data_IF_738993087407
#
_entry.id   IF_738993087407
#
_cell.length_a   1.000
_cell.length_b   1.000
_cell.length_c   1.000
_cell.angle_alpha   90.00
_cell.angle_beta   90.00
_cell.angle_gamma   90.00
#
_symmetry.space_group_name_H-M   'P 1'
#
loop_
_entity.id
_entity.type
_entity.pdbx_description
1 polymer ?
#
# COMPACT_ATOMS: atom_id res chain seq x y z
N UNK A 1 -3.45 22.30 8.52
CA UNK A 1 -2.08 22.73 7.89
C UNK A 1 -1.28 23.79 8.49
N UNK A 2 -0.09 23.76 7.93
CA UNK A 2 1.18 25.01 8.23
C UNK A 2 2.25 24.55 7.13
N UNK A 3 2.90 25.26 6.20
CA UNK A 3 3.74 24.85 5.06
C UNK A 3 4.67 26.04 5.59
N UNK A 4 6.23 25.45 5.34
CA UNK A 4 7.42 26.50 5.56
C UNK A 4 8.39 26.24 4.20
N UNK A 5 8.66 27.32 3.34
CA UNK A 5 9.31 26.58 2.38
C UNK A 5 10.19 27.07 3.09
N UNK A 6 11.59 26.47 2.38
CA UNK A 6 13.50 26.42 2.24
C UNK A 6 13.99 26.59 3.78
N UNK A 7 13.55 26.04 4.50
CA UNK A 7 13.59 25.30 5.45
C UNK A 7 14.94 25.02 5.76
N UNK A 8 16.28 25.28 6.36
CA UNK A 8 17.23 24.61 6.28
C UNK A 8 17.24 23.88 7.67
N UNK A 9 17.54 22.65 7.43
CA UNK A 9 17.88 21.44 8.53
C UNK A 9 19.04 21.10 8.70
N UNK A 10 19.62 20.80 9.89
CA UNK A 10 21.12 21.30 10.49
C UNK A 10 20.68 19.80 11.62
N UNK A 11 21.79 18.60 11.16
CA UNK A 11 22.18 17.98 12.21
C UNK A 11 23.15 18.52 13.37
N UNK A 12 24.15 19.22 12.52
CA UNK A 12 25.40 20.03 13.10
C UNK A 12 25.51 21.44 12.50
N UNK A 13 25.71 22.68 13.63
CA UNK A 13 25.40 23.91 13.12
C UNK A 13 26.25 24.40 11.97
N UNK A 14 27.62 23.49 11.20
CA UNK A 14 28.61 23.64 10.34
C UNK A 14 28.34 23.41 8.88
N UNK A 15 27.32 22.39 8.48
CA UNK A 15 27.00 22.23 7.39
C UNK A 15 24.95 22.25 6.72
N UNK A 16 24.82 22.71 5.91
CA UNK A 16 23.89 23.39 6.18
C UNK A 16 23.59 23.61 4.41
N UNK A 17 23.39 22.70 3.40
CA UNK A 17 23.90 22.67 2.32
C UNK A 17 22.29 22.58 1.54
N UNK A 18 21.51 22.30 1.87
CA UNK A 18 19.87 22.04 1.65
C UNK A 18 18.81 22.58 2.35
N UNK A 19 18.30 23.67 1.68
CA UNK A 19 17.07 23.54 1.50
C UNK A 19 15.59 22.77 1.42
N UNK A 20 15.37 22.23 2.51
CA UNK A 20 14.25 21.92 2.25
C UNK A 20 12.45 22.41 2.72
N UNK A 21 11.29 21.72 2.42
CA UNK A 21 9.92 22.34 2.62
C UNK A 21 9.66 21.26 3.91
N UNK A 22 9.16 22.02 4.66
CA UNK A 22 8.32 21.28 6.07
C UNK A 22 6.84 21.28 5.93
N UNK A 23 5.98 20.28 5.96
CA UNK A 23 4.40 20.75 6.13
C UNK A 23 4.00 20.13 7.93
N UNK A 24 3.41 20.88 8.52
CA UNK A 24 2.30 20.46 9.42
C UNK A 24 1.18 19.94 9.00
N UNK A 25 0.59 18.80 8.96
CA UNK A 25 -0.77 18.52 9.38
C UNK A 25 -1.37 17.94 10.55
N UNK A 26 -2.46 18.63 10.97
CA UNK A 26 -3.37 17.99 11.89
C UNK A 26 -4.73 18.32 11.89
N UNK A 27 -5.55 17.42 12.26
CA UNK A 27 -7.01 17.62 12.43
C UNK A 27 -6.95 18.48 13.92
N UNK A 28 -8.30 19.07 14.28
CA UNK A 28 -8.43 19.41 15.55
C UNK A 28 -8.68 18.83 16.92
N UNK A 29 -8.65 17.78 16.75
CA UNK A 29 -9.03 16.17 17.33
C UNK A 29 -7.38 15.99 18.25
N UNK A 30 -6.65 15.83 17.06
CA UNK A 30 -5.30 15.30 17.27
C UNK A 30 -4.29 16.00 18.12
N UNK A 31 -3.59 15.20 19.03
CA UNK A 31 -2.87 16.37 20.33
C UNK A 31 -1.11 16.69 19.64
N UNK A 32 -0.99 16.22 18.35
CA UNK A 32 0.74 16.17 17.72
C UNK A 32 -0.11 16.29 16.29
N UNK A 33 0.83 17.15 15.68
CA UNK A 33 0.74 17.45 14.05
C UNK A 33 1.84 16.58 13.74
N UNK A 34 1.55 15.53 12.59
CA UNK A 34 2.61 15.39 11.26
C UNK A 34 3.55 16.37 10.84
N UNK A 35 4.94 16.05 11.57
CA UNK A 35 6.06 16.82 10.79
C UNK A 35 6.32 16.43 9.57
N UNK A 36 5.93 16.68 7.99
CA UNK A 36 6.82 15.98 7.16
C UNK A 36 8.10 17.20 6.28
N UNK A 37 8.78 16.67 5.67
CA UNK A 37 9.91 17.21 5.29
C UNK A 37 9.56 16.39 3.54
N UNK A 38 10.01 17.58 2.65
CA UNK A 38 9.87 17.11 1.42
C UNK A 38 10.87 18.19 0.68
N UNK A 39 11.28 17.73 -0.61
CA UNK A 39 11.49 18.56 -1.93
C UNK A 39 10.39 18.91 -2.50
N UNK A 40 9.32 18.42 -2.29
CA UNK A 40 7.80 19.17 -3.20
C UNK A 40 7.44 20.39 -2.80
N UNK A 41 6.62 21.40 -3.60
CA UNK A 41 6.85 22.41 -3.07
C UNK A 41 4.86 22.60 -3.22
N UNK A 42 4.04 21.41 -3.06
CA UNK A 42 2.99 21.48 -3.26
C UNK A 42 2.72 20.96 -2.02
N UNK A 43 1.80 21.59 -0.72
CA UNK A 43 1.46 21.12 0.76
C UNK A 43 0.39 19.86 0.07
N UNK A 44 -0.40 19.86 -0.83
CA UNK A 44 -1.90 19.76 -0.80
C UNK A 44 -1.22 17.52 -1.44
N UNK A 45 -0.01 18.07 -2.36
CA UNK A 45 0.60 16.91 -2.92
C UNK A 45 1.67 16.62 -1.59
N UNK A 46 2.33 17.30 -0.48
CA UNK A 46 3.05 16.72 0.12
C UNK A 46 1.97 14.98 1.18
N UNK A 47 0.73 16.00 1.73
CA UNK A 47 -0.17 15.19 2.36
C UNK A 47 -0.73 14.18 1.42
N UNK A 48 -1.11 14.31 0.35
CA UNK A 48 -1.76 13.10 -0.01
C UNK A 48 -0.99 12.12 -0.13
N UNK A 49 0.17 12.40 -0.63
CA UNK A 49 1.33 11.06 -0.87
C UNK A 49 1.55 10.59 0.81
N UNK A 50 2.05 11.17 1.57
CA UNK A 50 1.96 11.27 2.96
C UNK A 50 0.63 10.11 3.33
N UNK A 51 -0.44 10.80 3.63
CA UNK A 51 -1.57 9.97 3.56
C UNK A 51 -1.46 8.20 3.09
N UNK A 52 -0.97 8.31 1.80
CA UNK A 52 -0.95 6.80 1.31
C UNK A 52 0.21 5.58 1.64
N UNK A 53 0.84 6.33 3.12
CA UNK A 53 2.00 5.50 3.36
C UNK A 53 1.52 4.09 4.49
N UNK A 54 -0.06 4.44 4.99
CA UNK A 54 -0.51 3.68 5.47
C UNK A 54 -0.68 1.78 4.58
N UNK A 55 -1.01 2.15 3.53
CA UNK A 55 -0.60 0.64 2.62
C UNK A 55 0.12 0.25 2.63
N UNK A 56 1.63 0.34 3.34
CA UNK A 56 2.79 -0.55 3.61
C UNK A 56 2.37 -1.63 4.46
N UNK A 57 1.65 -1.07 5.31
CA UNK A 57 1.34 -1.96 6.76
C UNK A 57 0.55 -2.58 6.65
N UNK A 58 -0.61 -2.49 5.55
CA UNK A 58 -1.53 -3.70 4.59
C UNK A 58 -0.98 -4.69 3.89
N UNK A 59 -0.19 -4.16 3.22
CA UNK A 59 0.78 -4.96 2.48
C UNK A 59 1.65 -5.74 3.14
N UNK A 60 2.48 -5.55 4.41
CA UNK A 60 2.89 -6.12 5.57
C UNK A 60 1.98 -7.20 6.18
N UNK A 61 0.90 -7.02 5.80
CA UNK A 61 -0.35 -7.77 7.23
C UNK A 61 -0.36 -8.91 6.13
N UNK A 62 -0.21 -8.53 4.76
CA UNK A 62 -1.12 -9.86 3.56
C UNK A 62 0.33 -10.20 3.32
N UNK A 63 1.29 -10.38 3.76
CA UNK A 63 2.74 -11.34 3.38
C UNK A 63 2.51 -11.95 4.27
N UNK A 64 2.20 -12.05 5.47
CA UNK A 64 1.95 -12.64 6.74
C UNK A 64 0.91 -13.57 6.91
N UNK A 65 0.14 -14.08 7.53
CA UNK A 65 -0.33 -14.80 8.00
C UNK A 65 -2.32 -14.63 7.55
N UNK A 66 -2.20 -13.12 7.70
CA UNK A 66 -3.61 -12.73 6.98
C UNK A 66 -3.58 -12.63 5.30
N UNK A 67 -2.53 -13.31 4.54
CA UNK A 67 -2.95 -13.43 3.08
C UNK A 67 -1.55 -14.78 2.89
N UNK A 68 -1.07 -14.28 1.93
CA UNK A 68 0.61 -15.12 1.72
C UNK A 68 1.08 -16.07 2.21
N UNK A 69 1.09 -15.57 3.73
CA UNK A 69 1.91 -16.28 4.87
C UNK A 69 3.87 -16.64 4.39
N UNK A 70 4.23 -15.90 4.02
CA UNK A 70 5.91 -16.56 3.68
C UNK A 70 6.59 -16.52 4.83
N UNK A 71 5.89 -16.32 5.84
CA UNK A 71 6.49 -16.59 7.09
C UNK A 71 6.65 -18.54 7.38
N UNK A 72 5.55 -18.88 6.87
CA UNK A 72 5.32 -20.64 6.61
C UNK A 72 5.90 -21.30 5.54
N UNK A 73 6.85 -20.50 4.87
CA UNK A 73 8.23 -20.91 4.05
C UNK A 73 9.09 -21.97 4.86
N UNK A 74 9.47 -21.07 6.03
CA UNK A 74 10.56 -21.88 6.91
C UNK A 74 11.70 -21.28 5.92
N UNK A 75 11.81 -20.84 5.02
CA UNK A 75 13.06 -20.23 4.06
C UNK A 75 13.97 -19.59 4.59
N UNK A 76 15.41 -19.84 5.33
CA UNK A 76 16.60 -19.62 5.61
C UNK A 76 17.72 -18.84 5.07
N UNK A 77 17.29 -19.66 3.51
CA UNK A 77 18.90 -19.46 2.81
C UNK A 77 18.42 -17.85 1.55
N UNK A 78 19.44 -17.16 1.90
CA UNK A 78 19.13 -15.80 1.14
C UNK A 78 18.87 -15.89 0.01
N UNK A 79 19.63 -16.70 -1.42
CA UNK A 79 19.03 -17.14 -2.57
C UNK A 79 17.89 -16.97 -2.99
N UNK A 80 17.24 -18.50 -1.99
CA UNK A 80 15.71 -19.38 -2.31
C UNK A 80 15.04 -18.05 -2.01
N UNK A 81 15.33 -16.99 -0.85
CA UNK A 81 14.36 -15.81 -0.37
C UNK A 81 14.24 -15.35 -1.30
N UNK A 82 15.50 -14.54 -1.85
CA UNK A 82 15.10 -13.25 -2.92
C UNK A 82 14.83 -14.12 -4.07
N UNK A 83 14.58 -15.26 -4.66
CA UNK A 83 13.52 -15.80 -5.77
C UNK A 83 12.12 -15.77 -5.12
N UNK A 84 12.35 -16.32 -4.06
CA UNK A 84 10.65 -16.22 -3.77
C UNK A 84 10.26 -14.60 -3.45
N UNK A 85 10.82 -13.93 -2.97
CA UNK A 85 10.08 -13.09 -2.77
C UNK A 85 9.82 -11.97 -4.43
N UNK A 86 10.72 -12.41 -5.31
CA UNK A 86 10.22 -11.80 -6.59
C UNK A 86 9.02 -12.14 -7.15
N UNK A 87 9.09 -13.41 -7.47
CA UNK A 87 7.56 -14.71 -7.77
C UNK A 87 6.49 -14.24 -6.51
N UNK A 88 6.72 -13.83 -5.18
CA UNK A 88 5.52 -13.28 -4.83
C UNK A 88 4.80 -11.93 -4.59
N UNK A 89 5.96 -11.41 -5.25
CA UNK A 89 5.47 -9.68 -5.56
C UNK A 89 4.51 -9.64 -6.78
N UNK A 90 5.17 -10.32 -7.94
CA UNK A 90 4.67 -10.64 -8.96
C UNK A 90 3.15 -11.54 -8.89
N UNK A 91 2.54 -12.63 -7.86
CA UNK A 91 1.96 -12.74 -7.78
C UNK A 91 0.60 -11.87 -6.44
N UNK A 92 1.51 -11.27 -5.60
CA UNK A 92 0.65 -10.19 -4.77
C UNK A 92 -0.14 -9.13 -5.52
N UNK A 93 0.89 -8.46 -6.81
CA UNK A 93 0.58 -7.60 -8.20
C UNK A 93 -0.51 -7.51 -8.50
N UNK A 94 -0.62 -9.36 -9.29
CA UNK A 94 -1.57 -10.34 -10.11
C UNK A 94 -3.08 -10.42 -8.64
N UNK A 95 -2.96 -10.39 -7.68
CA UNK A 95 -3.64 -10.55 -7.02
C UNK A 95 -4.78 -9.36 -6.58
N UNK A 96 -3.97 -8.74 -6.58
CA UNK A 96 -4.19 -6.50 -6.17
C UNK A 96 -5.39 -6.15 -7.20
N UNK A 97 -4.37 -6.64 -8.58
CA UNK A 97 -5.43 -6.47 -9.80
C UNK A 97 -6.40 -7.27 -9.87
N UNK A 98 -6.70 -8.53 -9.44
CA UNK A 98 -7.94 -9.17 -9.27
C UNK A 98 -8.41 -8.74 -8.33
N UNK A 99 -7.99 -8.27 -7.04
CA UNK A 99 -8.95 -7.63 -6.27
C UNK A 99 -9.55 -6.40 -6.42
N UNK A 100 -8.84 -5.49 -7.46
CA UNK A 100 -9.50 -3.96 -7.81
C UNK A 100 -10.25 -4.39 -8.91
N UNK A 101 -9.97 -5.88 -9.76
CA UNK A 101 -11.44 -5.87 -10.39
C UNK A 101 -12.45 -6.34 -10.34
N UNK A 102 -12.57 -6.76 -8.77
CA UNK A 102 -13.66 -7.69 -8.47
C UNK A 102 -14.17 -6.35 -7.49
N UNK A 103 -13.84 -5.83 -6.74
CA UNK A 103 -14.44 -4.59 -6.07
C UNK A 103 -14.93 -3.16 -7.38
N UNK A 104 -14.45 -3.10 -8.55
CA UNK A 104 -15.18 -2.09 -9.43
C UNK A 104 -16.22 -2.72 -10.30
N UNK A 105 -16.50 -4.72 -10.11
CA UNK A 105 -17.66 -4.98 -10.66
C UNK A 105 -18.31 -5.13 -9.79
N UNK A 106 -18.89 -4.49 -8.35
CA UNK A 106 -19.31 -4.82 -7.11
C UNK A 106 -19.46 -6.05 -7.11
N UNK A 107 -18.58 -6.85 -6.97
CA UNK A 107 -18.88 -8.77 -6.83
C UNK A 107 -17.64 -9.16 -5.33
N UNK A 108 -17.51 -8.00 -4.67
CA UNK A 108 -16.82 -8.08 -3.27
C UNK A 108 -17.60 -8.57 -2.55
N UNK A 109 -18.75 -8.09 -2.39
CA UNK A 109 -19.78 -9.02 -1.83
C UNK A 109 -20.13 -10.21 -1.50
N UNK A 110 -19.29 -11.00 -2.85
CA UNK A 110 -19.89 -12.52 -2.71
C UNK A 110 -18.55 -13.27 -1.69
N UNK A 111 -17.54 -12.06 -1.54
CA UNK A 111 -15.87 -13.28 -0.89
C UNK A 111 -16.17 -12.33 0.38
N UNK A 112 -16.20 -11.32 0.53
CA UNK A 112 -16.60 -10.31 2.34
C UNK A 112 -18.11 -9.79 2.34
N UNK A 113 -18.65 -10.78 3.24
CA UNK A 113 -19.99 -10.64 3.40
C UNK A 113 -20.15 -9.94 5.17
N UNK A 114 -19.19 -9.55 5.11
CA UNK A 114 -19.09 -9.04 6.63
C UNK A 114 -19.73 -7.09 6.93
N UNK A 115 -21.58 -7.65 6.49
CA UNK A 115 -22.02 -5.84 6.90
C UNK A 115 -21.86 -5.25 5.61
N UNK A 116 -22.28 -3.71 5.97
CA UNK A 116 -22.66 -2.92 4.63
C UNK A 116 -21.23 -2.28 3.66
N UNK A 117 -20.36 -2.56 4.42
CA UNK A 117 -19.04 -2.25 4.42
C UNK A 117 -17.81 -3.63 3.74
N UNK A 118 -16.87 -2.73 3.36
CA UNK A 118 -15.36 -3.89 3.20
C UNK A 118 -15.02 -4.06 4.18
N UNK A 119 -14.43 -5.22 4.58
CA UNK A 119 -13.66 -5.24 5.96
C UNK A 119 -13.09 -5.86 6.08
N UNK A 120 -12.26 -6.11 4.84
CA UNK A 120 -10.58 -6.81 4.47
C UNK A 120 -10.07 -6.11 3.16
N UNK A 121 -9.10 -6.53 3.02
CA UNK A 121 -7.78 -5.61 2.27
C UNK A 121 -8.41 -5.98 0.71
N UNK A 122 -7.63 -4.98 0.06
CA UNK A 122 -8.13 -5.60 -1.79
C UNK A 122 -7.16 -6.66 -2.10
N UNK A 123 -6.20 -7.49 -1.45
CA UNK A 123 -5.77 -8.49 -1.37
C UNK A 123 -6.19 -9.95 -1.13
N UNK A 124 -7.18 -9.69 0.10
CA UNK A 124 -8.17 -10.82 0.70
C UNK A 124 -9.10 -10.47 -0.47
N UNK A 125 -9.70 -9.90 -0.70
CA UNK A 125 -10.52 -9.67 -1.88
C UNK A 125 -10.40 -10.91 -2.65
N UNK A 126 -9.22 -10.31 -3.52
CA UNK A 126 -8.20 -10.75 -4.58
C UNK A 126 -8.09 -12.18 -4.51
N UNK A 127 -7.57 -13.05 -3.01
CA UNK A 127 -7.18 -14.42 -2.56
C UNK A 127 -8.39 -14.80 -2.80
N UNK A 128 -9.30 -14.15 -2.28
CA UNK A 128 -10.82 -15.04 -1.80
C UNK A 128 -11.67 -15.71 -3.10
N UNK A 129 -11.64 -14.53 -4.10
CA UNK A 129 -12.29 -14.73 -4.75
C UNK A 129 -11.35 -15.58 -6.22
N UNK A 130 -10.21 -15.68 -6.47
CA UNK A 130 -9.27 -16.47 -6.99
C UNK A 130 -9.19 -18.01 -6.10
N UNK A 131 -9.78 -18.11 -4.93
CA UNK A 131 -9.25 -19.55 -4.20
C UNK A 131 -11.45 -19.82 -4.77
N UNK A 132 -12.16 -19.20 -4.55
CA UNK A 132 -13.63 -19.60 -4.85
C UNK A 132 -13.53 -19.80 -6.84
N UNK A 133 -13.14 -19.21 -7.74
CA UNK A 133 -12.60 -19.99 -9.02
C UNK A 133 -12.22 -21.06 -9.11
N UNK A 134 -11.15 -21.27 -8.67
CA UNK A 134 -10.42 -22.31 -8.60
C UNK A 134 -11.07 -23.58 -7.71
N UNK A 135 -11.59 -23.37 -6.59
CA UNK A 135 -13.03 -24.25 -6.39
C UNK A 135 -13.93 -24.88 -7.68
N UNK A 136 -13.84 -23.78 -8.42
CA UNK A 136 -15.16 -24.23 -9.24
C UNK A 136 -15.01 -24.50 -10.39
N UNK A 137 -13.36 -25.08 -10.63
CA UNK A 137 -12.99 -25.20 -11.65
C UNK A 137 -12.77 -24.17 -12.71
N UNK A 138 -12.84 -23.00 -12.70
CA UNK A 138 -12.82 -21.93 -13.32
C UNK A 138 -11.25 -20.83 -13.55
N UNK A 139 -10.80 -20.88 -14.79
CA UNK A 139 -9.61 -20.49 -15.26
C UNK A 139 -9.53 -19.23 -14.40
N UNK A 140 -8.48 -18.36 -13.59
CA UNK A 140 -8.41 -17.50 -12.89
C UNK A 140 -7.79 -16.32 -14.26
N UNK A 141 -8.37 -15.14 -14.37
CA UNK A 141 -7.97 -14.14 -14.84
C UNK A 141 -6.99 -13.85 -15.43
N UNK A 142 -6.15 -13.83 -16.63
CA UNK A 142 -5.01 -13.24 -16.85
C UNK A 142 -4.31 -11.84 -16.17
N UNK A 143 -2.93 -11.89 -15.38
CA UNK A 143 -2.65 -11.00 -15.34
C UNK A 143 -2.23 -9.98 -16.10
N UNK A 144 -2.61 -8.58 -16.26
CA UNK A 144 -2.71 -7.88 -17.49
C UNK A 144 -1.35 -6.66 -16.95
N UNK A 145 -2.02 -6.53 -15.62
CA UNK A 145 -0.44 -5.30 -15.12
C UNK A 145 -0.75 -3.77 -15.39
N UNK A 146 -2.36 -4.01 -15.72
CA UNK A 146 -3.26 -2.32 -15.81
C UNK A 146 -2.84 -1.59 -14.33
N UNK A 147 -1.80 -1.43 -14.13
CA UNK A 147 -2.31 0.02 -13.12
C UNK A 147 -2.23 0.78 -13.66
N UNK A 148 -3.50 1.98 -13.89
CA UNK A 148 -3.30 3.40 -13.98
C UNK A 148 -2.16 3.75 -12.84
N UNK A 149 -1.26 4.81 -13.49
CA UNK A 149 -1.09 5.83 -12.64
C UNK A 149 -2.38 6.45 -11.76
N UNK A 150 -2.79 6.25 -10.81
CA UNK A 150 -3.72 7.44 -10.30
C UNK A 150 -2.78 8.73 -10.18
N UNK A 151 -3.08 9.76 -10.98
CA UNK A 151 -2.98 10.90 -10.90
C UNK A 151 -3.04 11.33 -9.59
N UNK A 152 -2.14 11.80 -8.97
CA UNK A 152 -2.62 12.48 -7.28
C UNK A 152 -2.93 13.82 -7.88
N UNK A 153 -3.98 14.44 -8.04
CA UNK A 153 -4.58 15.57 -8.27
C UNK A 153 -4.73 16.11 -6.71
#
# INVERSE_FOLDING_TARGET
>A
SRFFSSVTVTRSPSIADFGVNRLAVWASTEDEPWWLMSDADDPARIESIYRQRFWIEEMFSDHKSRGLNLEATRLTDPDRLQRLLVAVTLAYLWIMEVGALVVARDWWRQVDNRGAHRSVSLCQIGLRWLRDRLHQHLAPPLFTARFKLVEVT
#
